data_IF_141451513565
#
_entry.id   IF_141451513565
#
_cell.length_a   1.000
_cell.length_b   1.000
_cell.length_c   1.000
_cell.angle_alpha   90.00
_cell.angle_beta   90.00
_cell.angle_gamma   90.00
#
_symmetry.space_group_name_H-M   'P 1'
#
loop_
_entity.id
_entity.type
_entity.pdbx_description
1 polymer ?
#
# COMPACT_ATOMS: atom_id res chain seq x y z
N UNK A 1 -12.49 -0.35 8.75
CA UNK A 1 -11.20 0.54 8.38
C UNK A 1 -11.25 1.07 7.22
N UNK A 2 -10.87 2.23 6.69
CA UNK A 2 -11.25 2.64 5.19
C UNK A 2 -9.87 2.58 4.58
N UNK A 3 -10.02 2.65 3.54
CA UNK A 3 -8.35 2.63 3.06
C UNK A 3 -8.32 3.87 2.51
N UNK A 4 -7.71 4.59 2.77
CA UNK A 4 -7.35 6.09 2.02
C UNK A 4 -6.72 6.72 1.40
N UNK A 5 -6.32 6.84 -0.06
CA UNK A 5 -5.16 7.56 -0.26
C UNK A 5 -5.79 8.76 -1.11
N UNK A 6 -4.93 10.03 -0.39
CA UNK A 6 -5.26 11.80 -0.70
C UNK A 6 -4.11 11.60 -1.74
N UNK A 7 -3.99 12.14 -3.11
CA UNK A 7 -3.46 12.25 -3.85
C UNK A 7 -2.37 13.82 -3.73
N UNK A 8 -3.06 14.84 -3.06
CA UNK A 8 -2.62 15.68 -2.34
C UNK A 8 -1.90 15.75 -1.48
N UNK A 9 -2.31 14.86 -0.19
CA UNK A 9 -0.73 14.52 0.84
C UNK A 9 -0.25 13.43 0.23
N UNK A 10 0.19 12.98 -0.83
CA UNK A 10 0.98 12.09 -1.36
C UNK A 10 2.08 13.03 -2.44
N UNK A 11 1.79 14.59 -2.87
CA UNK A 11 2.26 14.94 -3.35
C UNK A 11 3.55 15.65 -2.22
N UNK A 12 3.20 15.61 -0.92
CA UNK A 12 3.86 16.63 -0.80
C UNK A 12 4.29 15.50 0.48
N UNK A 13 4.81 14.00 -0.07
CA UNK A 13 5.44 13.91 1.12
C UNK A 13 7.04 13.58 0.18
N UNK A 14 7.90 13.39 1.49
CA UNK A 14 9.65 12.75 1.01
C UNK A 14 9.32 11.52 0.70
N UNK A 15 10.18 11.07 -0.03
CA UNK A 15 10.46 9.75 -0.68
C UNK A 15 10.43 8.81 0.42
N UNK A 16 10.96 8.67 1.44
CA UNK A 16 10.95 7.81 2.53
C UNK A 16 9.40 8.15 3.08
N UNK A 17 8.94 8.81 3.27
CA UNK A 17 7.56 9.28 4.00
C UNK A 17 6.45 8.57 2.86
N UNK A 18 6.84 7.89 1.59
CA UNK A 18 6.02 7.66 0.95
C UNK A 18 6.26 5.89 0.65
N UNK A 19 7.34 5.35 0.47
CA UNK A 19 7.61 4.37 0.90
C UNK A 19 7.12 3.54 2.30
N UNK A 20 7.55 4.51 3.73
CA UNK A 20 6.26 4.15 4.77
C UNK A 20 4.96 4.18 4.26
N UNK A 21 4.20 5.06 3.76
CA UNK A 21 2.79 4.97 3.67
C UNK A 21 2.62 3.28 2.83
N UNK A 22 3.25 3.02 1.75
CA UNK A 22 2.75 1.79 0.93
C UNK A 22 2.75 0.90 1.49
N UNK A 23 3.83 0.69 2.60
CA UNK A 23 4.52 -0.51 3.49
C UNK A 23 2.66 -0.28 4.86
N UNK A 24 2.43 0.80 5.11
CA UNK A 24 1.62 0.65 5.91
C UNK A 24 0.11 0.41 5.11
N UNK A 25 -0.19 0.87 3.83
CA UNK A 25 -1.25 0.27 3.37
C UNK A 25 -1.21 -1.42 2.82
N UNK A 26 0.18 -1.95 2.71
CA UNK A 26 0.35 -3.10 2.69
C UNK A 26 -0.23 -4.02 3.68
N UNK A 27 0.13 -3.60 5.06
CA UNK A 27 -0.54 -3.88 6.38
C UNK A 27 -2.05 -4.09 6.09
N UNK A 28 -2.14 -2.75 6.16
CA UNK A 28 -3.83 -2.63 6.19
C UNK A 28 -4.53 -3.71 5.48
N UNK A 29 -4.51 -4.01 4.10
CA UNK A 29 -4.78 -4.98 3.16
C UNK A 29 -4.99 -6.17 3.77
N UNK A 30 -3.06 -6.57 4.09
CA UNK A 30 -3.44 -8.21 4.70
C UNK A 30 -4.12 -8.27 5.86
N UNK A 31 -4.64 -7.43 7.00
CA UNK A 31 -5.42 -7.43 8.07
C UNK A 31 -6.66 -7.70 7.55
N UNK A 32 -7.29 -6.89 6.22
CA UNK A 32 -8.29 -7.29 5.45
C UNK A 32 -8.47 -8.33 5.14
N UNK A 33 -7.38 -8.62 4.45
CA UNK A 33 -7.70 -10.43 4.03
C UNK A 33 -7.95 -11.15 5.13
N UNK A 34 -7.60 -11.05 6.28
CA UNK A 34 -7.48 -12.04 7.42
C UNK A 34 -8.85 -12.30 7.86
N UNK A 35 -9.85 -11.09 7.66
CA UNK A 35 -10.79 -10.78 8.05
C UNK A 35 -12.18 -11.24 6.88
N UNK A 36 -11.53 -11.40 5.69
CA UNK A 36 -12.72 -10.87 4.40
C UNK A 36 -13.12 -12.23 4.03
N UNK A 37 -14.22 -12.78 3.51
CA UNK A 37 -14.70 -14.15 2.47
C UNK A 37 -13.29 -14.16 2.22
N UNK A 38 -13.15 -15.92 1.68
CA UNK A 38 -12.34 -16.59 0.97
C UNK A 38 -12.04 -15.97 -0.77
N UNK A 39 -13.10 -15.51 -1.44
CA UNK A 39 -13.04 -15.40 -2.41
C UNK A 39 -12.67 -13.65 -2.49
N UNK A 40 -12.45 -13.14 -1.83
CA UNK A 40 -11.90 -11.60 -1.44
C UNK A 40 -10.37 -11.92 -0.72
N UNK A 41 -9.82 -12.49 -0.22
CA UNK A 41 -8.53 -12.98 0.51
C UNK A 41 -7.54 -12.82 -0.52
N UNK A 42 -7.63 -13.63 -1.79
CA UNK A 42 -6.79 -13.52 -2.61
C UNK A 42 -6.92 -11.61 -3.38
N UNK A 43 -7.48 -11.00 -3.35
CA UNK A 43 -7.55 -10.19 -3.99
C UNK A 43 -7.25 -8.63 -2.99
N UNK A 44 -7.19 -8.86 -1.68
CA UNK A 44 -6.29 -8.03 -0.85
C UNK A 44 -5.24 -8.21 -0.25
N UNK A 45 -4.84 -9.98 -0.43
CA UNK A 45 -3.38 -10.18 -0.89
C UNK A 45 -2.63 -9.56 -1.72
N UNK A 46 -3.39 -9.13 -2.97
CA UNK A 46 -2.84 -9.03 -4.27
C UNK A 46 -2.41 -7.46 -3.96
N UNK A 47 -3.06 -7.03 -3.51
CA UNK A 47 -3.17 -5.18 -3.55
C UNK A 47 -2.25 -5.28 -2.52
N UNK A 48 -1.48 -5.89 -1.39
CA UNK A 48 -0.89 -5.74 -0.10
C UNK A 48 0.81 -5.96 -1.34
N UNK A 49 0.77 -6.87 -2.25
CA UNK A 49 2.17 -7.13 -2.91
C UNK A 49 1.75 -5.88 -3.81
N UNK A 50 0.93 -5.25 -4.43
CA UNK A 50 1.20 -4.23 -5.59
C UNK A 50 1.48 -2.85 -4.40
N UNK A 51 1.37 -2.75 -3.06
CA UNK A 51 2.02 -1.19 -2.54
C UNK A 51 2.92 -1.99 -2.14
N UNK A 52 3.81 -2.96 -1.53
CA UNK A 52 5.13 -3.21 -1.86
C UNK A 52 6.53 -3.20 -2.69
N UNK A 53 5.46 -3.72 -4.26
CA UNK A 53 6.47 -3.58 -5.03
C UNK A 53 6.12 -1.86 -5.63
N UNK A 54 5.30 -1.15 -5.47
CA UNK A 54 5.05 0.70 -5.34
C UNK A 54 6.53 1.05 -4.31
N UNK A 55 6.83 0.32 -3.54
CA UNK A 55 6.93 0.94 -2.31
C UNK A 55 8.84 0.34 -2.66
N UNK A 56 9.10 -0.49 -3.15
CA UNK A 56 10.38 -1.05 -3.60
C UNK A 56 10.54 0.42 -4.90
N UNK A 57 9.76 -0.20 -5.73
CA UNK A 57 10.46 1.25 -6.59
C UNK A 57 10.60 2.66 -6.29
N UNK A 58 10.20 2.80 -5.08
CA UNK A 58 10.16 4.41 -4.79
C UNK A 58 11.27 4.66 -4.15
N UNK A 59 11.68 3.05 -3.56
CA UNK A 59 13.23 3.08 -2.83
C UNK A 59 14.53 3.01 -4.14
N UNK A 60 13.74 2.92 -4.98
CA UNK A 60 14.97 2.58 -6.13
C UNK A 60 15.68 3.60 -7.05
N UNK A 61 14.03 4.76 -6.78
CA UNK A 61 14.08 6.09 -7.05
C UNK A 61 13.22 5.99 -8.27
N UNK A 62 12.17 5.21 -8.16
CA UNK A 62 11.09 5.45 -8.84
C UNK A 62 10.04 6.73 -9.00
N UNK A 63 9.56 7.58 -9.73
CA UNK A 63 9.40 8.92 -9.39
C UNK A 63 7.91 8.40 -9.59
N UNK A 64 7.42 8.51 -8.34
CA UNK A 64 5.78 8.26 -8.44
C UNK A 64 4.96 9.06 -7.40
#
# INVERSE_FOLDING_TARGET
>A
MEFHFNAEEWKRLARPQRVARCQAFAAESQQLAQDAAPELQAMYLDLAIQWLKLAKAIETGADW
#
